data_IF_374011289163
#
_entry.id   IF_374011289163
#
_cell.length_a   1.000
_cell.length_b   1.000
_cell.length_c   1.000
_cell.angle_alpha   90.00
_cell.angle_beta   90.00
_cell.angle_gamma   90.00
#
_symmetry.space_group_name_H-M   'P 1'
#
loop_
_entity.id
_entity.type
_entity.pdbx_description
1 polymer ?
#
# COMPACT_ATOMS: atom_id res chain seq x y z
N UNK A 1 -1.67 30.38 -1.38
CA UNK A 1 -1.88 29.16 -0.41
C UNK A 1 -2.48 28.46 -1.24
N UNK A 2 -1.67 27.92 -1.73
CA UNK A 2 -1.77 26.36 -2.62
C UNK A 2 -2.04 25.27 -2.29
N UNK A 3 -3.18 24.98 -2.99
CA UNK A 3 -3.54 23.26 -2.17
C UNK A 3 -2.73 21.88 -2.37
N UNK A 4 -2.59 21.11 -1.44
CA UNK A 4 -1.29 20.07 -1.53
C UNK A 4 -2.17 19.32 -2.90
N UNK A 5 -0.54 19.37 -3.58
CA UNK A 5 -0.92 18.88 -5.13
C UNK A 5 -0.39 17.39 -5.31
N UNK A 6 -0.95 17.14 -5.09
CA UNK A 6 -0.61 15.16 -5.43
C UNK A 6 -0.49 14.49 -4.53
N UNK A 7 -0.86 12.72 -4.82
CA UNK A 7 -1.61 12.22 -3.65
C UNK A 7 -0.31 11.27 -2.77
N UNK A 8 0.37 11.39 -1.91
CA UNK A 8 1.50 10.87 -1.67
C UNK A 8 1.65 8.72 -2.11
N UNK A 9 0.47 8.51 -2.41
CA UNK A 9 0.45 6.77 -2.68
C UNK A 9 0.25 6.84 -4.31
N UNK A 10 0.62 8.14 -5.07
CA UNK A 10 0.75 7.53 -6.48
C UNK A 10 1.92 7.55 -7.68
N UNK A 11 2.96 7.59 -6.84
CA UNK A 11 4.49 7.66 -7.36
C UNK A 11 5.60 7.38 -6.57
N UNK A 12 5.12 6.32 -5.43
CA UNK A 12 5.73 5.49 -4.55
C UNK A 12 6.46 4.14 -5.20
N UNK A 13 7.66 3.84 -4.74
CA UNK A 13 8.16 2.69 -5.08
C UNK A 13 7.70 1.58 -3.99
N UNK A 14 6.93 1.84 -2.96
CA UNK A 14 6.84 1.50 -1.47
C UNK A 14 5.65 0.55 -1.27
N UNK A 15 5.78 -0.51 -0.53
CA UNK A 15 4.70 -1.44 -0.61
C UNK A 15 4.52 -1.55 0.99
N UNK A 16 3.31 -1.69 1.54
CA UNK A 16 3.34 -1.78 2.98
C UNK A 16 2.23 -3.45 3.33
N UNK A 17 2.67 -3.60 4.24
CA UNK A 17 1.66 -4.99 4.25
C UNK A 17 0.20 -4.99 5.01
N UNK A 18 -0.22 -6.01 4.96
CA UNK A 18 -1.33 -5.79 5.80
C UNK A 18 -1.68 -5.34 7.51
N UNK A 19 -0.50 -5.84 7.99
CA UNK A 19 0.16 -5.68 9.30
C UNK A 19 0.74 -4.68 9.44
N UNK A 20 1.13 -3.68 8.75
CA UNK A 20 1.84 -2.39 9.09
C UNK A 20 0.35 -1.56 8.89
N UNK A 21 -0.33 -1.29 7.88
CA UNK A 21 -1.42 -0.66 7.95
C UNK A 21 -2.31 -1.09 9.51
N UNK A 22 -2.70 -2.58 9.47
CA UNK A 22 -3.02 -2.92 10.73
C UNK A 22 -2.76 -1.95 11.93
N UNK A 23 -1.42 -2.24 12.41
CA UNK A 23 -0.89 -0.92 13.36
C UNK A 23 -1.02 0.13 13.05
N UNK A 24 -1.01 1.00 12.11
CA UNK A 24 -1.07 2.27 12.05
C UNK A 24 -2.37 2.96 12.32
N UNK A 25 -3.58 1.86 11.95
CA UNK A 25 -4.87 2.57 12.33
C UNK A 25 -5.37 1.46 13.59
N UNK A 26 -4.40 0.94 13.95
CA UNK A 26 -5.07 -0.19 15.71
C UNK A 26 -6.22 -0.95 15.15
N UNK A 27 -5.63 -1.74 13.99
CA UNK A 27 -6.75 -3.14 14.36
C UNK A 27 -5.88 -4.05 13.97
N UNK A 28 -6.71 -5.47 13.55
CA UNK A 28 -5.89 -6.44 12.95
C UNK A 28 -6.53 -6.78 11.37
N UNK A 29 -4.77 -7.22 11.30
CA UNK A 29 -4.18 -7.42 9.47
C UNK A 29 -5.52 -8.22 8.66
N UNK A 30 -5.88 -9.28 9.66
CA UNK A 30 -7.67 -9.96 8.95
C UNK A 30 -8.67 -8.60 8.85
N UNK A 31 -8.85 -7.54 9.50
CA UNK A 31 -9.61 -6.49 9.13
C UNK A 31 -9.34 -5.95 8.02
N UNK A 32 -8.16 -5.46 7.99
CA UNK A 32 -7.55 -5.19 6.89
C UNK A 32 -7.63 -5.47 5.75
N UNK A 33 -7.48 -7.03 5.92
CA UNK A 33 -7.84 -7.77 4.53
C UNK A 33 -9.46 -7.43 3.81
N UNK A 34 -9.98 -7.86 5.07
CA UNK A 34 -11.38 -7.25 4.43
C UNK A 34 -12.15 -6.30 3.70
N UNK A 35 -11.38 -5.10 4.81
CA UNK A 35 -11.79 -4.07 3.87
C UNK A 35 -11.32 -3.69 2.87
N UNK A 36 -10.12 -4.35 2.47
CA UNK A 36 -9.26 -4.28 1.23
C UNK A 36 -10.31 -5.30 -0.37
N UNK A 37 -10.67 -6.57 0.51
CA UNK A 37 -11.22 -7.28 -0.58
C UNK A 37 -12.80 -6.62 -1.16
N UNK A 38 -13.66 -5.60 0.21
CA UNK A 38 -14.93 -5.42 -0.05
C UNK A 38 -15.04 -3.71 -0.54
N UNK A 39 -13.74 -3.01 -0.30
CA UNK A 39 -13.83 -1.81 -1.08
C UNK A 39 -12.51 -0.99 -1.83
N UNK A 40 -11.71 -2.26 -2.13
CA UNK A 40 -9.69 -1.73 -2.07
C UNK A 40 -9.95 -1.90 -4.14
N UNK A 41 -11.05 -1.72 -4.41
CA UNK A 41 -10.53 -1.70 -5.91
C UNK A 41 -10.48 -0.42 -6.22
N UNK A 42 -10.35 0.64 -5.99
CA UNK A 42 -10.55 2.06 -6.43
C UNK A 42 -9.14 2.54 -6.16
N UNK A 43 -8.47 1.82 -4.71
CA UNK A 43 -7.30 2.22 -3.93
C UNK A 43 -5.67 1.34 -4.88
N UNK A 44 -4.64 1.93 -4.52
CA UNK A 44 -3.81 1.35 -5.11
C UNK A 44 -3.05 -0.26 -4.68
N UNK A 45 -4.04 -0.88 -4.37
CA UNK A 45 -4.70 -2.17 -3.92
C UNK A 45 -2.52 -3.53 -4.08
N UNK A 46 -2.45 -2.57 -5.17
CA UNK A 46 -1.01 -3.65 -5.44
C UNK A 46 -0.17 -3.03 -4.81
N UNK A 47 -0.08 -2.39 -4.24
CA UNK A 47 1.23 -1.87 -2.92
C UNK A 47 0.89 -2.41 -1.26
N UNK A 48 -0.19 -3.10 -1.15
CA UNK A 48 -1.00 -4.00 -0.15
C UNK A 48 -0.82 -5.40 -0.65
N UNK A 49 0.20 -5.87 0.34
CA UNK A 49 0.32 -7.28 0.48
C UNK A 49 0.35 -7.87 2.12
N UNK A 50 0.89 -9.33 1.51
CA UNK A 50 1.61 -9.70 3.11
C UNK A 50 2.81 -9.37 3.22
N UNK A 51 3.45 -10.11 3.76
CA UNK A 51 4.99 -9.98 4.24
C UNK A 51 5.65 -10.73 3.62
N UNK A 52 5.60 -11.66 2.67
CA UNK A 52 6.13 -12.39 1.91
C UNK A 52 5.90 -11.54 0.12
N UNK A 53 5.41 -10.36 0.54
CA UNK A 53 4.82 -9.64 -1.03
C UNK A 53 3.86 -10.17 -2.10
N UNK A 54 3.20 -11.21 -1.22
CA UNK A 54 2.47 -12.24 -2.49
C UNK A 54 0.96 -11.23 -2.24
N UNK A 55 0.12 -11.46 -3.24
CA UNK A 55 -1.30 -11.01 -3.46
C UNK A 55 -1.85 -12.64 -4.16
N UNK A 56 -3.68 -12.34 -3.78
CA UNK A 56 -4.07 -13.22 -4.81
C UNK A 56 -4.13 -13.57 -6.21
N UNK A 57 -4.17 -15.16 -6.64
CA UNK A 57 -3.53 -15.55 -7.73
C UNK A 57 -4.22 -15.08 -8.94
N UNK A 58 -5.27 -14.78 -8.65
CA UNK A 58 -6.68 -13.98 -9.74
C UNK A 58 -5.93 -12.29 -9.75
N UNK A 59 -5.01 -11.96 -8.95
CA UNK A 59 -4.88 -10.16 -9.47
C UNK A 59 -3.54 -10.55 -9.43
N UNK A 60 -2.62 -11.20 -9.66
CA UNK A 60 -1.33 -11.32 -10.07
C UNK A 60 -0.98 -10.23 -11.23
N UNK A 61 -2.17 -10.77 -12.26
CA UNK A 61 -1.65 -10.23 -13.55
C UNK A 61 -1.84 -8.59 -13.70
N UNK A 62 -2.63 -8.57 -13.12
CA UNK A 62 -3.06 -7.02 -12.74
C UNK A 62 -1.61 -6.61 -11.84
N UNK A 63 -1.58 -6.85 -10.93
CA UNK A 63 -0.57 -6.43 -9.98
C UNK A 63 0.82 -6.06 -10.91
N UNK A 64 1.13 -7.34 -11.62
CA UNK A 64 2.35 -6.99 -12.06
C UNK A 64 2.66 -5.96 -13.17
N UNK A 65 1.35 -5.59 -13.96
CA UNK A 65 1.02 -4.20 -14.77
C UNK A 65 1.82 -3.17 -13.93
N UNK A 66 1.03 -2.79 -12.74
CA UNK A 66 1.28 -1.96 -12.12
C UNK A 66 2.66 -1.77 -11.43
N UNK A 67 3.27 -2.99 -10.82
CA UNK A 67 4.30 -3.24 -10.39
C UNK A 67 5.74 -2.56 -11.22
N UNK A 68 5.52 -3.44 -12.31
CA UNK A 68 6.14 -2.94 -13.61
C UNK A 68 6.28 -1.03 -14.23
N UNK A 69 4.76 -0.61 -13.78
CA UNK A 69 4.55 0.95 -14.14
C UNK A 69 5.59 1.50 -12.84
N UNK A 70 5.48 0.97 -11.69
CA UNK A 70 5.96 2.00 -10.78
C UNK A 70 7.58 1.48 -10.46
N UNK A 71 8.42 0.66 -10.81
CA UNK A 71 9.20 0.18 -10.74
C UNK A 71 9.70 -1.09 -9.12
N UNK A 72 8.60 -1.47 -8.92
CA UNK A 72 8.65 -2.19 -7.71
C UNK A 72 8.89 -3.54 -8.31
N UNK A 73 10.36 -4.30 -7.66
CA UNK A 73 10.91 -5.09 -8.26
C UNK A 73 10.36 -6.57 -8.01
N UNK A 74 9.56 -7.53 -9.29
CA UNK A 74 8.29 -8.62 -7.99
C UNK A 74 9.05 -9.70 -9.77
N UNK A 75 8.46 -11.32 -8.76
CA UNK A 75 8.88 -12.68 -10.11
C UNK A 75 7.14 -12.83 -10.01
N UNK A 76 6.80 -13.67 -10.96
CA UNK A 76 5.34 -14.26 -11.15
C UNK A 76 4.64 -13.61 -10.08
N UNK A 77 4.91 -14.99 -8.63
CA UNK A 77 4.41 -14.62 -7.38
C UNK A 77 4.29 -13.40 -7.00
N UNK A 78 5.05 -12.42 -6.44
CA UNK A 78 5.25 -12.13 -5.46
C UNK A 78 5.79 -10.62 -5.47
N UNK A 79 5.94 -9.62 -5.57
CA UNK A 79 6.91 -8.68 -5.21
C UNK A 79 8.31 -8.75 -3.66
N UNK A 80 9.11 -8.34 -4.41
CA UNK A 80 10.03 -8.28 -3.46
C UNK A 80 9.61 -7.28 -2.45
N UNK A 81 9.18 -7.26 -1.55
CA UNK A 81 8.59 -6.66 -0.28
C UNK A 81 9.61 -5.90 0.80
N UNK A 82 10.81 -6.63 1.19
CA UNK A 82 11.53 -5.79 2.01
C UNK A 82 12.32 -4.58 1.65
N UNK A 83 12.54 -4.73 -0.25
CA UNK A 83 13.29 -4.05 -1.12
C UNK A 83 12.33 -2.67 -1.17
N UNK A 84 11.21 -3.32 -1.15
CA UNK A 84 10.11 -2.00 -1.49
C UNK A 84 9.38 -1.68 -0.38
N UNK A 85 9.39 -2.04 0.81
CA UNK A 85 8.99 -1.88 2.27
C UNK A 85 9.14 -0.73 3.02
N UNK A 86 8.10 -0.08 3.12
CA UNK A 86 7.64 1.43 3.39
C UNK A 86 8.38 1.12 5.05
N UNK A 87 9.14 2.14 5.60
CA UNK A 87 9.66 2.22 6.54
C UNK A 87 8.52 2.38 7.89
N UNK A 88 7.73 1.74 8.56
CA UNK A 88 6.81 1.72 9.63
C UNK A 88 6.72 2.85 10.63
N UNK A 89 7.88 4.06 10.61
CA UNK A 89 7.51 5.44 11.50
C UNK A 89 7.43 6.58 9.87
N UNK A 90 8.20 6.30 8.96
CA UNK A 90 7.56 6.93 7.63
C UNK A 90 6.41 6.61 7.48
N UNK A 91 5.55 6.11 7.23
CA UNK A 91 4.30 5.56 6.84
C UNK A 91 2.99 6.62 8.28
N UNK A 92 3.53 5.89 8.89
CA UNK A 92 2.95 6.74 10.39
C UNK A 92 2.84 8.18 9.96
N UNK A 93 4.36 8.62 9.55
CA UNK A 93 4.24 10.14 9.30
C UNK A 93 3.51 10.76 8.29
N UNK A 94 3.51 10.35 7.01
CA UNK A 94 2.76 10.46 6.00
C UNK A 94 1.42 10.42 6.18
N UNK A 95 0.58 9.32 7.15
CA UNK A 95 -0.84 9.23 7.58
C UNK A 95 -0.96 10.52 8.49
N UNK A 96 -0.02 10.65 9.09
CA UNK A 96 -0.43 11.82 10.13
C UNK A 96 -0.66 13.29 9.58
N UNK A 97 0.12 13.75 8.51
CA UNK A 97 -0.05 14.62 7.34
C UNK A 97 -1.34 14.80 6.61
N UNK A 98 -1.11 13.56 6.22
CA UNK A 98 -2.55 13.22 5.34
C UNK A 98 -3.75 13.86 6.12
N UNK A 99 -4.13 13.00 7.63
CA UNK A 99 -5.25 13.14 7.97
C UNK A 99 -5.33 14.78 8.91
N UNK A 100 -4.34 15.50 8.95
CA UNK A 100 -4.37 16.72 9.22
C UNK A 100 -4.82 17.48 7.93
N UNK A 101 -4.60 17.03 6.64
CA UNK A 101 -4.70 17.74 5.30
C UNK A 101 -6.61 17.48 5.28
N UNK A 102 -6.85 16.37 5.74
CA UNK A 102 -8.61 15.90 5.57
C UNK A 102 -9.50 16.68 6.47
N UNK A 103 -8.85 17.34 7.60
CA UNK A 103 -9.53 17.61 8.91
C UNK A 103 -9.92 19.32 8.94
N UNK A 104 -8.47 20.26 8.28
CA UNK A 104 -8.25 21.02 7.54
C UNK A 104 -9.10 21.84 6.63
#
# INVERSE_FOLDING_TARGET
MQAPTTPWIVKSRFVVSYGDIALLVDTSPRRVGTVMATRGGEVSWWRVTNRNGELPAHLLPLARKQWRREGIAHTERRCDFERHRMEPGYLAALFGDALGEFIS
#
